data_IF_037140188742
#
_entry.id   IF_037140188742
#
_cell.length_a   1.000
_cell.length_b   1.000
_cell.length_c   1.000
_cell.angle_alpha   90.00
_cell.angle_beta   90.00
_cell.angle_gamma   90.00
#
_symmetry.space_group_name_H-M   'P 1'
#
loop_
_entity.id
_entity.type
_entity.pdbx_description
1 polymer ?
#
# COMPACT_ATOMS: atom_id res chain seq x y z
N UNK A 1 -22.66 -13.56 0.65
CA UNK A 1 -22.57 -13.69 2.38
C UNK A 1 -22.25 -15.04 2.85
N UNK A 2 -20.74 -14.91 3.11
CA UNK A 2 -19.78 -16.16 3.49
C UNK A 2 -20.09 -16.81 5.31
N UNK A 3 -19.90 -17.73 5.49
CA UNK A 3 -20.62 -18.05 6.91
C UNK A 3 -20.03 -17.75 8.01
N UNK A 4 -19.59 -17.59 9.11
CA UNK A 4 -19.18 -17.28 10.46
C UNK A 4 -17.27 -17.93 10.15
N UNK A 5 -16.45 -17.50 9.68
CA UNK A 5 -15.24 -18.16 9.52
C UNK A 5 -14.25 -17.74 11.13
N UNK A 6 -15.17 -17.97 12.34
CA UNK A 6 -14.28 -17.55 13.16
C UNK A 6 -13.13 -19.10 13.78
N UNK A 7 -13.39 -20.17 13.25
CA UNK A 7 -12.82 -20.97 13.10
C UNK A 7 -11.66 -20.99 12.49
N UNK A 8 -11.34 -20.25 11.63
CA UNK A 8 -9.81 -19.88 11.13
C UNK A 8 -8.64 -19.31 12.27
N UNK A 9 -9.16 -18.93 13.08
CA UNK A 9 -8.46 -18.25 14.25
C UNK A 9 -8.35 -18.73 15.43
N UNK A 10 -7.30 -18.17 16.46
CA UNK A 10 -7.18 -18.56 17.47
C UNK A 10 -7.98 -17.67 18.41
N UNK A 11 -8.89 -16.99 18.44
CA UNK A 11 -10.04 -16.14 19.12
C UNK A 11 -10.63 -17.14 20.26
N UNK A 12 -10.37 -16.76 21.32
CA UNK A 12 -10.90 -17.34 22.57
C UNK A 12 -12.36 -17.38 22.78
N UNK A 13 -13.36 -17.52 22.90
CA UNK A 13 -14.82 -17.95 23.39
C UNK A 13 -14.90 -16.58 23.73
N UNK A 14 -15.02 -16.50 24.48
CA UNK A 14 -15.35 -15.13 25.87
C UNK A 14 -14.67 -13.86 25.37
N UNK A 15 -13.79 -13.98 24.02
CA UNK A 15 -13.66 -12.62 23.44
C UNK A 15 -14.32 -12.35 22.03
N UNK A 16 -14.89 -10.95 21.67
CA UNK A 16 -15.39 -10.61 20.80
C UNK A 16 -14.79 -9.20 20.20
N UNK A 17 -13.86 -9.72 19.21
CA UNK A 17 -13.14 -9.20 18.83
C UNK A 17 -13.55 -8.07 17.53
N UNK A 18 -13.65 -6.62 17.41
CA UNK A 18 -13.98 -6.23 16.27
C UNK A 18 -13.50 -4.74 15.69
N UNK A 19 -12.04 -5.22 16.42
CA UNK A 19 -10.88 -3.84 16.10
C UNK A 19 -9.96 -4.27 14.84
N UNK A 20 -10.59 -4.69 13.62
CA UNK A 20 -9.52 -4.50 12.47
C UNK A 20 -8.92 -3.47 12.12
N UNK A 21 -9.82 -2.60 12.29
CA UNK A 21 -9.17 -1.07 12.36
C UNK A 21 -7.89 -0.51 12.80
N UNK A 22 -7.49 -1.28 14.05
CA UNK A 22 -6.05 -1.28 14.78
C UNK A 22 -5.63 -2.15 14.10
N UNK A 23 -5.68 -3.69 14.10
CA UNK A 23 -5.13 -4.52 13.77
C UNK A 23 -5.37 -5.88 14.27
N UNK A 24 -5.91 -6.39 12.78
CA UNK A 24 -6.25 -7.98 12.37
C UNK A 24 -6.15 -9.17 13.39
N UNK A 25 -6.23 -9.77 13.97
CA UNK A 25 -6.43 -11.35 14.49
C UNK A 25 -5.63 -12.20 13.17
N UNK A 26 -4.66 -12.84 13.49
CA UNK A 26 -3.92 -13.81 12.29
C UNK A 26 -4.83 -14.93 11.79
N UNK A 27 -4.62 -15.12 11.22
CA UNK A 27 -5.16 -16.80 10.65
C UNK A 27 -4.26 -17.30 11.36
N UNK A 28 -4.91 -18.89 11.29
CA UNK A 28 -4.10 -20.18 11.70
C UNK A 28 -3.06 -20.16 10.71
N UNK A 29 -3.71 -20.31 9.30
CA UNK A 29 -2.50 -20.48 8.55
C UNK A 29 -1.61 -19.10 8.03
N UNK A 30 -1.77 -18.36 8.33
CA UNK A 30 -1.03 -17.15 8.58
C UNK A 30 0.19 -17.11 9.34
N UNK A 31 -0.27 -18.15 10.94
CA UNK A 31 0.59 -18.06 11.85
C UNK A 31 1.39 -19.68 11.42
N UNK A 32 1.03 -20.57 10.84
CA UNK A 32 1.43 -21.44 10.21
C UNK A 32 2.52 -21.29 9.41
N UNK A 33 2.48 -20.08 8.64
CA UNK A 33 3.35 -19.95 7.38
C UNK A 33 4.54 -19.28 7.92
N UNK A 34 4.41 -18.22 9.26
CA UNK A 34 5.58 -17.11 9.92
C UNK A 34 6.48 -18.31 10.33
N UNK A 35 5.63 -19.68 11.25
CA UNK A 35 6.31 -20.71 12.03
C UNK A 35 7.43 -21.05 10.99
N UNK A 36 7.19 -21.81 9.65
CA UNK A 36 7.55 -22.06 8.52
C UNK A 36 9.11 -21.93 8.06
N UNK A 37 8.81 -20.37 7.90
CA UNK A 37 9.32 -19.23 7.51
C UNK A 37 10.95 -18.82 8.53
N UNK A 38 10.13 -18.66 9.53
CA UNK A 38 11.33 -19.10 10.93
C UNK A 38 11.93 -20.46 10.92
N UNK A 39 11.67 -21.27 10.49
CA UNK A 39 12.22 -22.47 10.62
C UNK A 39 13.07 -23.06 9.39
N UNK A 40 12.60 -22.39 8.28
CA UNK A 40 13.46 -22.39 7.48
C UNK A 40 14.73 -21.29 7.09
N UNK A 41 14.89 -20.37 7.86
CA UNK A 41 15.88 -20.11 8.20
C UNK A 41 17.11 -20.58 9.06
N UNK A 42 16.76 -22.08 9.84
CA UNK A 42 17.62 -22.87 10.26
C UNK A 42 18.31 -23.49 9.46
N UNK A 43 18.14 -23.60 8.31
CA UNK A 43 18.70 -24.50 7.07
C UNK A 43 19.29 -23.40 5.91
N UNK A 44 19.96 -22.85 6.26
CA UNK A 44 20.17 -21.23 5.07
C UNK A 44 21.08 -21.69 3.94
N UNK A 45 21.63 -23.11 3.85
CA UNK A 45 22.08 -23.78 3.11
C UNK A 45 21.02 -24.67 1.84
N UNK A 46 19.73 -24.72 2.19
CA UNK A 46 19.01 -25.35 1.18
C UNK A 46 17.83 -24.42 0.34
N UNK A 47 18.39 -22.71 0.88
CA UNK A 47 17.82 -21.45 -0.11
C UNK A 47 18.23 -21.37 -1.75
N UNK A 48 18.14 -21.11 -2.49
CA UNK A 48 18.59 -21.37 -3.53
C UNK A 48 18.24 -19.59 -4.18
N UNK A 49 19.08 -19.45 -4.68
CA UNK A 49 18.63 -17.88 -5.90
C UNK A 49 17.29 -17.26 -6.55
N UNK A 50 16.82 -18.10 -6.52
CA UNK A 50 15.34 -18.12 -6.86
C UNK A 50 14.43 -17.67 -5.91
N UNK A 51 14.76 -18.05 -4.63
CA UNK A 51 13.59 -18.63 -3.38
C UNK A 51 13.78 -16.47 -3.40
N UNK A 52 14.47 -16.39 -3.14
CA UNK A 52 14.73 -14.52 -3.47
C UNK A 52 13.90 -13.90 -4.18
N UNK A 53 13.18 -14.01 -5.32
CA UNK A 53 12.17 -13.72 -6.50
C UNK A 53 10.84 -13.99 -6.57
N UNK A 54 10.94 -15.64 -6.69
CA UNK A 54 9.45 -16.57 -6.37
C UNK A 54 8.31 -15.97 -5.90
N UNK A 55 8.70 -16.05 -4.41
CA UNK A 55 7.41 -15.77 -3.58
C UNK A 55 7.20 -14.55 -3.91
N UNK A 56 7.97 -13.47 -4.02
CA UNK A 56 7.75 -11.87 -4.35
C UNK A 56 6.97 -11.97 -5.21
N UNK A 57 7.48 -12.59 -6.76
CA UNK A 57 6.47 -12.20 -7.57
C UNK A 57 4.79 -12.98 -7.55
N UNK A 58 5.09 -14.29 -6.59
CA UNK A 58 3.58 -14.28 -6.43
C UNK A 58 3.02 -14.34 -5.66
N UNK A 59 3.19 -13.43 -4.73
CA UNK A 59 2.47 -11.98 -3.44
C UNK A 59 1.97 -11.27 -4.08
N UNK A 60 3.23 -9.93 -5.07
CA UNK A 60 3.11 -9.73 -6.20
C UNK A 60 1.54 -9.61 -7.19
N UNK A 61 1.35 -11.25 -7.60
CA UNK A 61 0.63 -11.35 -8.64
C UNK A 61 -1.05 -11.25 -7.75
N UNK A 62 -1.23 -12.25 -6.06
CA UNK A 62 -2.11 -12.13 -5.71
C UNK A 62 -2.40 -11.28 -5.72
N UNK A 63 -1.86 -10.27 -4.83
CA UNK A 63 -2.42 -9.08 -4.46
C UNK A 63 -3.02 -8.15 -5.34
N UNK A 64 -2.59 -8.10 -6.50
CA UNK A 64 -2.98 -7.31 -7.76
C UNK A 64 -3.93 -7.57 -8.18
N UNK A 65 -4.20 -9.42 -8.41
CA UNK A 65 -5.77 -9.76 -8.52
C UNK A 65 -6.55 -9.66 -7.19
N UNK A 66 -5.91 -9.61 -5.97
CA UNK A 66 -7.13 -9.33 -5.01
C UNK A 66 -7.95 -8.10 -4.95
N UNK A 67 -7.35 -7.24 -5.53
CA UNK A 67 -7.74 -5.61 -5.42
C UNK A 67 -8.11 -5.03 -7.14
N UNK A 68 -8.13 -6.18 -7.76
CA UNK A 68 -8.42 -5.76 -9.39
C UNK A 68 -7.47 -4.78 -9.70
N UNK A 69 -6.01 -4.69 -9.49
CA UNK A 69 -5.04 -4.10 -10.29
C UNK A 69 -4.01 -4.90 -11.05
N UNK A 70 -3.41 -3.95 -11.98
CA UNK A 70 -2.15 -4.46 -12.67
C UNK A 70 -1.25 -4.99 -11.29
N UNK A 71 -0.25 -6.33 -11.65
CA UNK A 71 0.58 -6.49 -10.73
C UNK A 71 1.93 -5.80 -11.45
N UNK A 72 2.25 -5.15 -12.53
CA UNK A 72 3.52 -4.78 -12.84
C UNK A 72 3.28 -3.36 -12.36
N UNK A 73 1.92 -2.62 -11.49
CA UNK A 73 2.00 -1.42 -11.04
C UNK A 73 2.23 -1.57 -8.99
N UNK A 74 2.34 -2.98 -9.05
CA UNK A 74 2.48 -2.81 -7.59
C UNK A 74 3.69 -3.06 -7.12
N UNK A 75 4.13 -2.55 -5.95
CA UNK A 75 5.22 -2.34 -5.29
C UNK A 75 5.32 -2.95 -3.61
N UNK A 76 5.99 -3.81 -2.99
CA UNK A 76 6.09 -3.80 -1.39
C UNK A 76 6.26 -2.95 -0.75
N UNK A 77 6.19 -2.59 0.30
CA UNK A 77 6.66 -1.27 1.34
C UNK A 77 6.73 -1.92 2.58
N UNK A 78 7.65 -1.52 3.61
CA UNK A 78 7.49 -1.91 5.07
C UNK A 78 6.44 -1.11 6.44
N UNK A 79 6.01 -0.38 5.34
CA UNK A 79 5.01 0.75 6.04
C UNK A 79 4.16 1.99 4.95
N UNK A 80 3.45 2.16 5.96
CA UNK A 80 2.66 3.22 5.13
C UNK A 80 3.23 4.69 5.13
N UNK A 81 4.28 5.03 6.34
CA UNK A 81 5.01 6.12 5.64
C UNK A 81 6.13 5.78 4.61
N UNK A 82 6.74 5.04 4.38
CA UNK A 82 7.18 4.37 3.25
C UNK A 82 7.40 4.80 1.97
N UNK A 83 5.78 4.50 1.79
CA UNK A 83 4.73 4.36 0.64
C UNK A 83 4.59 5.85 0.42
N UNK A 84 4.53 6.73 1.32
CA UNK A 84 3.93 8.25 1.37
C UNK A 84 5.20 8.68 1.01
N UNK A 85 6.45 8.16 1.25
CA UNK A 85 7.77 8.77 0.88
C UNK A 85 8.35 8.72 -0.44
N UNK A 86 7.84 7.47 -0.90
CA UNK A 86 8.04 7.28 -2.49
C UNK A 86 6.97 8.34 -3.11
N UNK A 87 5.82 8.04 -2.66
CA UNK A 87 4.87 8.99 -3.58
C UNK A 87 5.31 10.49 -3.52
N UNK A 88 5.68 10.92 -2.10
CA UNK A 88 6.49 12.67 -2.48
C UNK A 88 7.32 12.98 -2.83
N UNK A 89 8.32 11.27 -3.34
CA UNK A 89 9.51 12.25 -3.59
C UNK A 89 9.60 11.99 -5.53
N UNK A 90 8.07 11.79 -5.67
CA UNK A 90 8.08 11.06 -7.14
C UNK A 90 6.73 12.58 -7.79
N UNK A 91 6.06 13.08 -6.12
CA UNK A 91 5.11 13.98 -6.88
C UNK A 91 6.06 15.33 -6.87
N UNK A 92 5.73 16.32 -7.63
CA UNK A 92 6.12 17.58 -7.76
C UNK A 92 5.28 18.08 -7.12
N UNK A 93 5.83 18.85 -6.13
CA UNK A 93 5.16 20.37 -5.26
C UNK A 93 5.96 21.58 -5.12
N UNK A 94 5.32 23.04 -5.35
CA UNK A 94 6.52 23.98 -5.62
C UNK A 94 5.92 25.02 -4.83
N UNK A 95 6.39 25.93 -4.24
CA UNK A 95 6.33 27.39 -3.54
C UNK A 95 4.90 27.98 -4.02
N UNK A 96 3.80 28.07 -2.99
CA UNK A 96 2.39 28.22 -3.21
C UNK A 96 1.61 27.31 -3.56
N UNK A 97 1.64 25.66 -4.18
CA UNK A 97 1.18 25.16 -3.91
C UNK A 97 1.24 24.50 -3.06
N UNK A 98 -0.67 23.67 -3.24
CA UNK A 98 -1.10 22.73 -2.00
C UNK A 98 -1.42 21.80 -1.83
N UNK A 99 -0.85 20.97 -0.40
CA UNK A 99 -1.66 20.03 -0.44
C UNK A 99 -2.88 19.40 0.47
N UNK A 100 -3.78 18.61 0.09
CA UNK A 100 -4.84 18.48 0.38
C UNK A 100 -5.27 17.62 1.50
N UNK A 101 -5.77 17.49 2.82
CA UNK A 101 -6.05 16.32 3.50
C UNK A 101 -6.62 16.45 4.64
N UNK A 102 -7.45 15.46 4.83
CA UNK A 102 -8.49 15.40 5.62
C UNK A 102 -8.23 16.06 7.27
N UNK A 103 -9.01 16.53 7.97
CA UNK A 103 -8.53 16.73 9.12
C UNK A 103 -8.89 15.61 10.09
N UNK A 104 -8.11 15.26 11.42
CA UNK A 104 -7.53 14.34 11.50
C UNK A 104 -7.05 13.25 11.03
N UNK A 105 -6.12 13.25 10.17
CA UNK A 105 -5.62 12.46 8.91
C UNK A 105 -4.43 11.81 10.09
N UNK A 106 -4.41 10.51 9.47
CA UNK A 106 -3.66 9.36 9.72
C UNK A 106 -2.05 10.00 10.05
N UNK A 107 -1.31 10.22 11.08
CA UNK A 107 -0.31 10.81 10.84
C UNK A 107 1.01 10.21 10.08
N UNK A 108 1.14 8.98 9.25
CA UNK A 108 1.58 8.72 8.67
C UNK A 108 1.59 9.12 6.91
N UNK A 109 0.09 9.58 6.55
CA UNK A 109 -0.22 10.18 5.87
C UNK A 109 -0.27 12.09 5.94
N UNK A 110 0.42 12.33 6.40
CA UNK A 110 0.35 13.47 7.54
C UNK A 110 2.03 14.08 7.30
N UNK A 111 2.82 13.33 7.88
CA UNK A 111 3.95 14.21 8.26
C UNK A 111 5.01 14.34 7.55
N UNK A 112 5.09 13.53 6.23
CA UNK A 112 5.67 13.49 5.14
C UNK A 112 5.13 14.67 4.03
N UNK A 113 4.06 15.17 4.23
CA UNK A 113 3.42 16.33 3.09
C UNK A 113 3.75 17.40 4.02
N UNK A 114 3.69 17.71 5.33
CA UNK A 114 3.72 18.90 6.05
C UNK A 114 5.27 19.33 5.61
N UNK A 115 6.14 18.10 5.88
CA UNK A 115 8.12 17.95 5.58
C UNK A 115 8.02 18.84 4.32
N UNK A 116 7.17 18.15 3.42
CA UNK A 116 7.87 18.25 2.14
C UNK A 116 7.17 19.76 1.59
N UNK A 117 6.17 19.99 2.16
CA UNK A 117 5.66 21.29 2.01
C UNK A 117 6.41 22.52 2.90
N UNK A 118 7.00 22.35 3.63
CA UNK A 118 7.91 23.45 4.41
C UNK A 118 9.17 23.48 3.36
N UNK A 119 9.83 22.62 3.08
CA UNK A 119 10.39 22.36 2.16
C UNK A 119 10.91 23.31 1.53
N UNK A 120 9.61 23.30 0.62
CA UNK A 120 9.26 24.28 -0.93
C UNK A 120 8.12 25.46 -0.66
N UNK A 121 7.74 25.69 0.53
CA UNK A 121 7.45 26.89 0.77
C UNK A 121 6.14 26.77 0.23
N UNK A 122 4.70 25.18 0.08
CA UNK A 122 3.69 25.12 -0.28
C UNK A 122 3.31 24.98 1.37
N UNK A 123 2.04 24.73 1.11
CA UNK A 123 1.08 24.66 2.05
C UNK A 123 0.04 23.12 2.02
N UNK A 124 -0.39 22.62 3.96
CA UNK A 124 -1.08 21.64 3.85
C UNK A 124 -2.49 22.42 4.02
N UNK A 125 -3.37 22.18 3.14
CA UNK A 125 -4.80 22.45 3.23
C UNK A 125 -5.73 21.46 3.86
N UNK A 126 -6.22 21.73 5.14
CA UNK A 126 -6.87 20.65 5.73
C UNK A 126 -8.02 20.93 5.39
N UNK A 127 -8.86 19.56 5.35
CA UNK A 127 -10.35 19.44 5.27
C UNK A 127 -10.80 19.22 6.63
N UNK A 128 -12.07 20.11 6.78
CA UNK A 128 -12.26 20.44 8.27
C UNK A 128 -13.37 19.18 8.83
N UNK A 129 -13.37 18.68 9.90
CA UNK A 129 -14.27 17.86 9.88
C UNK A 129 -15.97 18.62 9.48
N UNK A 130 -16.66 17.29 9.26
CA UNK A 130 -18.13 17.91 9.11
C UNK A 130 -18.92 17.15 9.44
N UNK A 131 -20.19 17.32 9.94
CA UNK A 131 -21.48 16.36 9.97
C UNK A 131 -22.18 16.51 8.88
N UNK A 132 -21.54 16.83 7.80
CA UNK A 132 -22.21 16.96 6.34
C UNK A 132 -21.42 15.64 5.71
N UNK A 133 -21.44 16.05 4.13
CA UNK A 133 -20.84 15.00 3.20
C UNK A 133 -19.62 15.74 3.39
N UNK A 134 -18.63 14.69 3.67
CA UNK A 134 -17.42 14.82 3.43
C UNK A 134 -16.58 14.43 2.07
N UNK A 135 -17.79 14.24 1.35
CA UNK A 135 -16.81 14.17 -0.16
C UNK A 135 -17.26 15.57 -0.96
N UNK A 136 -18.55 16.08 -0.19
CA UNK A 136 -18.68 17.57 -0.84
C UNK A 136 -17.49 18.47 -0.50
N UNK A 137 -16.97 18.39 1.05
CA UNK A 137 -16.12 18.75 1.64
C UNK A 137 -14.70 19.02 0.64
N UNK A 138 -14.35 17.70 0.16
CA UNK A 138 -13.20 17.51 -0.44
C UNK A 138 -12.90 17.81 -2.07
N UNK A 139 -14.43 18.18 -2.31
CA UNK A 139 -14.38 18.53 -3.69
C UNK A 139 -14.20 20.41 -4.04
N UNK A 140 -14.56 20.62 -2.64
CA UNK A 140 -15.16 22.13 -2.77
C UNK A 140 -13.45 22.89 -2.02
N UNK A 141 -12.76 22.03 -1.44
CA UNK A 141 -11.34 22.24 -0.92
C UNK A 141 -10.14 22.17 -1.79
N UNK A 142 -10.32 21.31 -3.34
CA UNK A 142 -9.56 20.86 -3.57
C UNK A 142 -9.72 22.41 -5.44
N UNK A 143 -8.69 22.61 -5.46
CA UNK A 143 -8.85 23.95 -6.56
C UNK A 143 -7.47 24.21 -7.60
N UNK A 144 -7.50 24.37 -8.48
CA UNK A 144 -5.91 25.26 -9.29
C UNK A 144 -4.94 25.09 -8.26
N UNK A 145 -4.86 25.25 -7.15
CA UNK A 145 -3.72 25.15 -6.16
C UNK A 145 -3.59 23.91 -5.68
N UNK A 146 -4.15 23.28 -5.37
CA UNK A 146 -3.98 21.80 -5.21
C UNK A 146 -2.93 20.97 -6.23
N UNK A 147 -1.42 20.94 -5.97
CA UNK A 147 -0.88 20.06 -6.32
C UNK A 147 -1.11 18.75 -6.17
N UNK A 148 -1.16 18.26 -5.03
CA UNK A 148 -1.67 16.83 -4.15
C UNK A 148 -2.72 16.99 -3.29
N UNK A 149 -3.87 15.80 -3.56
CA UNK A 149 -4.93 15.81 -2.92
C UNK A 149 -4.41 13.93 -1.95
N UNK A 150 -3.97 14.21 -0.57
CA UNK A 150 -3.43 12.75 -0.36
C UNK A 150 -4.56 12.44 0.97
N UNK A 151 -5.40 11.59 0.80
CA UNK A 151 -6.69 11.70 1.20
C UNK A 151 -6.49 9.35 1.44
N UNK A 152 -7.88 9.29 2.29
CA UNK A 152 -8.32 7.65 2.65
C UNK A 152 -9.39 7.68 1.62
N UNK A 153 -9.64 6.73 1.41
CA UNK A 153 -11.41 6.37 1.26
C UNK A 153 -12.16 5.78 2.04
N UNK A 154 -11.17 5.79 3.01
CA UNK A 154 -12.58 5.79 4.42
C UNK A 154 -11.27 5.99 5.69
N UNK A 155 -12.02 6.86 6.69
CA UNK A 155 -11.47 7.30 7.82
C UNK A 155 -11.09 6.87 8.82
N UNK A 156 -9.91 6.60 9.10
CA UNK A 156 -9.29 5.91 10.17
C UNK A 156 -9.83 5.85 11.69
N UNK A 157 -9.88 7.02 12.06
CA UNK A 157 -10.96 7.37 13.16
C UNK A 157 -12.34 7.51 13.47
N UNK A 158 -13.51 7.20 12.58
CA UNK A 158 -14.63 6.81 12.41
C UNK A 158 -15.17 6.49 11.41
N UNK A 159 -14.73 5.60 10.12
CA UNK A 159 -15.26 5.35 9.55
C UNK A 159 -16.05 5.86 7.97
N UNK A 160 -15.57 7.15 8.58
CA UNK A 160 -16.43 8.23 7.48
C UNK A 160 -16.04 7.84 5.96
N UNK A 161 -17.08 7.43 4.59
CA UNK A 161 -16.33 7.38 3.57
C UNK A 161 -16.23 8.27 2.87
N UNK A 162 -15.25 8.33 1.93
CA UNK A 162 -14.95 9.42 0.85
C UNK A 162 -15.13 9.13 -1.07
N UNK A 163 -15.93 9.29 -1.81
CA UNK A 163 -16.52 9.28 -2.61
C UNK A 163 -15.03 9.43 -3.87
N UNK A 164 -14.20 8.51 -3.79
CA UNK A 164 -12.68 8.38 -4.58
C UNK A 164 -13.15 8.64 -6.04
N UNK A 165 -14.05 8.14 -6.49
CA UNK A 165 -14.27 7.60 -7.89
C UNK A 165 -14.68 9.92 -8.62
N UNK A 166 -15.53 10.57 -7.34
CA UNK A 166 -15.86 11.95 -7.72
C UNK A 166 -14.36 12.69 -7.40
N UNK A 167 -13.61 12.48 -6.49
CA UNK A 167 -12.56 12.94 -6.49
C UNK A 167 -11.47 12.93 -7.05
N UNK A 168 -11.44 11.94 -7.75
CA UNK A 168 -10.16 11.54 -8.80
C UNK A 168 -10.58 12.34 -10.15
N UNK A 169 -11.67 12.92 -10.35
CA UNK A 169 -12.30 13.63 -11.29
C UNK A 169 -12.15 14.80 -10.78
N UNK A 170 -12.24 15.08 -9.82
CA UNK A 170 -12.10 16.81 -9.77
C UNK A 170 -10.30 16.86 -9.60
N UNK A 171 -9.61 16.32 -9.09
CA UNK A 171 -7.86 16.15 -9.22
C UNK A 171 -7.90 16.10 -10.71
N UNK A 172 -8.63 15.59 -11.08
CA UNK A 172 -7.88 15.46 -13.07
C UNK A 172 -8.31 16.91 -14.00
N UNK A 173 -9.91 17.43 -13.20
CA UNK A 173 -10.01 18.12 -13.74
C UNK A 173 -8.90 19.85 -13.37
N UNK A 174 -7.91 19.72 -12.43
CA UNK A 174 -7.29 21.08 -11.57
C UNK A 174 -6.42 20.42 -12.16
N UNK A 175 -5.82 19.07 -12.52
CA UNK A 175 -4.16 18.66 -12.61
C UNK A 175 -3.55 18.16 -11.12
N UNK A 176 -4.48 18.04 -10.28
CA UNK A 176 -3.63 17.47 -8.95
C UNK A 176 -3.15 16.44 -8.97
N UNK A 177 -2.67 15.91 -8.45
CA UNK A 177 -2.17 14.01 -8.06
C UNK A 177 -2.70 13.57 -7.02
N UNK A 178 -3.41 12.73 -7.36
CA UNK A 178 -4.46 11.55 -6.38
C UNK A 178 -3.48 10.26 -5.73
N UNK A 179 -3.07 10.69 -4.25
CA UNK A 179 -2.71 9.78 -3.71
C UNK A 179 -3.70 9.22 -2.56
N UNK A 180 -3.64 7.66 -2.47
CA UNK A 180 -4.48 7.17 -1.79
C UNK A 180 -4.23 6.39 -0.68
N UNK A 181 -4.45 6.20 1.04
CA UNK A 181 -4.24 5.78 1.91
C UNK A 181 -5.72 4.61 2.16
N UNK A 182 -5.04 3.45 1.51
CA UNK A 182 -6.44 2.33 1.42
C UNK A 182 -6.01 1.59 2.74
N UNK A 183 -5.81 1.59 3.86
CA UNK A 183 -5.35 1.09 4.97
C UNK A 183 -6.12 0.57 5.47
N UNK A 184 -7.62 1.27 5.54
CA UNK A 184 -8.87 1.02 6.03
C UNK A 184 -9.88 0.34 5.26
N UNK A 185 -9.50 -0.02 4.00
CA UNK A 185 -10.39 -1.01 2.81
C UNK A 185 -9.66 -1.83 2.00
N UNK A 186 -8.33 -1.94 1.97
CA UNK A 186 -8.31 -3.23 1.00
C UNK A 186 -8.26 -3.97 1.36
N UNK A 187 -8.84 -5.02 0.74
CA UNK A 187 -9.40 -6.46 0.92
C UNK A 187 -10.47 -6.69 1.50
N UNK A 188 -11.40 -5.42 1.74
CA UNK A 188 -12.42 -5.61 1.91
C UNK A 188 -13.87 -4.36 1.47
N UNK A 189 -13.21 -3.69 0.69
CA UNK A 189 -13.84 -3.01 0.06
C UNK A 189 -13.41 -2.75 -1.73
N UNK A 190 -13.83 -3.06 -2.65
CA UNK A 190 -13.37 -2.60 -3.77
C UNK A 190 -13.62 -1.23 -4.34
N UNK A 191 -11.79 -1.70 -5.23
CA UNK A 191 -12.34 -0.17 -5.88
C UNK A 191 -11.63 -0.75 -7.26
N UNK A 192 -12.24 -0.14 -8.20
CA UNK A 192 -11.75 0.89 -9.58
C UNK A 192 -10.75 1.54 -10.08
N UNK A 193 -9.81 0.94 -10.27
CA UNK A 193 -8.59 1.82 -10.12
C UNK A 193 -8.75 2.10 -12.20
N UNK A 194 -9.27 1.62 -12.59
CA UNK A 194 -9.42 1.94 -14.17
C UNK A 194 -10.15 3.37 -14.22
N UNK A 195 -11.40 3.35 -13.12
CA UNK A 195 -12.14 4.86 -13.18
C UNK A 195 -11.30 5.88 -12.71
N UNK A 196 -10.63 5.13 -11.04
CA UNK A 196 -9.76 6.26 -10.41
C UNK A 196 -8.40 6.60 -10.80
N UNK A 197 -8.26 5.79 -11.05
CA UNK A 197 -6.88 5.79 -12.14
C UNK A 197 -5.66 7.17 -10.61
N UNK A 198 -5.15 6.45 -9.94
CA UNK A 198 -4.51 7.33 -9.01
C UNK A 198 -3.32 7.43 -9.23
N UNK A 199 -2.55 8.55 -8.67
CA UNK A 199 -1.16 8.39 -8.96
C UNK A 199 0.00 7.08 -8.39
N UNK A 200 -0.94 7.35 -7.11
CA UNK A 200 -0.29 6.51 -5.87
C UNK A 200 -1.17 5.71 -4.88
N UNK A 201 -1.41 4.53 -4.65
CA UNK A 201 -2.30 3.66 -3.49
C UNK A 201 -1.20 3.16 -2.36
N UNK A 202 -1.63 3.71 -1.04
CA UNK A 202 -0.60 2.98 0.12
C UNK A 202 -1.63 2.34 0.87
N UNK A 203 -1.23 1.01 0.89
CA UNK A 203 -2.01 0.11 2.10
C UNK A 203 -1.22 -0.61 2.78
N UNK A 204 -1.13 -0.97 3.80
CA UNK A 204 -0.65 -1.70 5.20
C UNK A 204 -1.73 -2.85 4.75
N UNK A 205 -0.59 -4.24 5.22
CA UNK A 205 -0.99 -5.46 5.31
C UNK A 205 -0.96 -6.19 6.46
N UNK A 206 -1.64 -5.98 7.50
CA UNK A 206 -1.70 -5.81 9.37
C UNK A 206 -3.04 -5.16 9.27
N UNK A 207 -4.08 -5.08 9.04
CA UNK A 207 -5.52 -4.62 9.08
C UNK A 207 -6.15 -5.64 8.26
N UNK A 208 -6.94 -4.98 7.44
CA UNK A 208 -8.13 -5.96 6.58
C UNK A 208 -7.17 -6.87 5.52
N UNK A 209 -6.40 -7.06 5.20
CA UNK A 209 -5.16 -8.01 4.45
C UNK A 209 -4.86 -8.61 5.20
N UNK A 210 -5.72 -9.18 6.82
CA UNK A 210 -4.81 -9.87 7.57
C UNK A 210 -3.39 -10.63 7.77
N UNK A 211 -2.60 -9.76 6.90
CA UNK A 211 -1.25 -9.79 6.85
C UNK A 211 -0.22 -9.69 8.04
N UNK A 212 0.85 -9.99 7.96
CA UNK A 212 2.04 -9.51 8.91
C UNK A 212 2.46 -8.08 9.16
N UNK A 213 2.70 -7.87 10.48
CA UNK A 213 3.23 -6.60 10.31
C UNK A 213 4.71 -6.17 9.69
N UNK A 214 4.82 -4.85 9.59
CA UNK A 214 5.91 -4.23 9.00
C UNK A 214 5.69 -4.80 7.59
N UNK A 215 4.65 -5.31 6.56
CA UNK A 215 4.53 -5.53 5.61
C UNK A 215 3.45 -4.74 4.72
N UNK A 216 3.04 -4.37 3.67
CA UNK A 216 2.14 -3.77 2.88
C UNK A 216 2.68 -3.22 1.23
N UNK A 217 1.43 -2.86 0.98
CA UNK A 217 1.80 -2.65 -0.74
C UNK A 217 1.68 -1.28 -1.15
N UNK A 218 2.04 -0.78 -2.31
CA UNK A 218 2.25 0.37 -2.78
C UNK A 218 1.57 0.06 -3.95
N UNK A 219 0.98 0.18 -4.87
CA UNK A 219 0.41 0.60 -6.67
C UNK A 219 1.21 2.05 -6.71
N UNK A 220 1.78 1.82 -7.44
CA UNK A 220 2.81 3.26 -8.62
C UNK A 220 2.29 3.17 -10.05
N UNK A 221 1.35 4.45 -10.08
CA UNK A 221 1.02 4.44 -11.44
C UNK A 221 1.76 4.51 -12.98
N UNK A 222 1.49 3.69 -13.75
CA UNK A 222 2.31 3.89 -14.83
C UNK A 222 3.05 5.33 -15.23
N UNK A 223 2.49 6.15 -15.21
CA UNK A 223 3.13 7.26 -15.33
C UNK A 223 4.45 7.68 -14.48
N UNK A 224 4.12 6.95 -12.95
CA UNK A 224 5.57 7.27 -12.55
C UNK A 224 6.68 6.26 -12.10
N UNK A 225 6.27 5.24 -12.99
CA UNK A 225 7.58 4.18 -12.97
C UNK A 225 8.91 4.92 -13.06
N UNK A 226 9.12 5.56 -13.87
CA UNK A 226 10.50 6.08 -14.37
C UNK A 226 10.90 6.56 -13.25
N UNK A 227 10.04 7.15 -12.19
CA UNK A 227 10.88 8.06 -11.05
C UNK A 227 11.92 7.22 -9.67
N UNK A 228 11.98 8.25 -9.11
CA UNK A 228 13.18 7.35 -7.78
C UNK A 228 13.15 6.95 -6.79
N UNK A 229 13.17 5.74 -6.59
CA UNK A 229 12.77 4.73 -5.64
C UNK A 229 13.95 5.71 -4.56
N UNK A 230 13.51 4.90 -2.98
CA UNK A 230 14.01 5.85 -1.86
C UNK A 230 15.83 4.53 -1.68
N UNK A 231 15.57 3.32 -1.98
CA UNK A 231 16.28 2.41 -1.68
C UNK A 231 16.65 2.19 -3.06
N UNK A 232 18.64 1.88 -3.27
CA UNK A 232 18.68 1.67 -4.44
C UNK A 232 19.50 0.28 -4.50
N UNK A 233 18.70 -0.86 -4.09
CA UNK A 233 19.03 -1.65 -3.48
C UNK A 233 19.41 -3.09 -4.79
N UNK A 234 20.03 -4.13 -4.75
CA UNK A 234 20.23 -5.05 -5.92
C UNK A 234 19.36 -6.19 -6.25
N UNK A 235 18.27 -6.33 -5.33
CA UNK A 235 17.12 -7.01 -5.79
C UNK A 235 15.99 -5.93 -7.10
N UNK A 236 16.26 -4.85 -6.75
CA UNK A 236 15.58 -4.10 -8.09
C UNK A 236 16.32 -3.62 -9.10
N UNK A 237 17.58 -4.50 -9.65
CA UNK A 237 18.74 -4.34 -10.70
C UNK A 237 18.12 -5.24 -11.87
N UNK A 238 17.87 -5.29 -13.15
CA UNK A 238 17.92 -5.62 -14.47
C UNK A 238 18.82 -7.22 -14.14
N UNK A 239 18.27 -8.45 -14.45
CA UNK A 239 19.48 -9.57 -14.25
C UNK A 239 19.39 -10.18 -13.00
N UNK A 240 19.16 -9.44 -11.70
CA UNK A 240 19.67 -9.98 -10.24
C UNK A 240 19.46 -11.05 -10.06
N UNK A 241 18.58 -11.91 -10.46
CA UNK A 241 18.33 -13.08 -10.50
C UNK A 241 19.30 -14.18 -10.40
N UNK A 242 20.41 -13.76 -11.46
CA UNK A 242 21.64 -14.11 -11.39
C UNK A 242 22.92 -13.69 -10.72
N UNK A 243 22.58 -14.64 -9.98
CA UNK A 243 23.84 -14.40 -9.13
C UNK A 243 25.03 -14.89 -9.40
N UNK A 244 25.87 -15.18 -9.92
CA UNK A 244 27.20 -15.07 -10.34
C UNK A 244 27.16 -14.12 -11.57
N UNK A 245 26.44 -12.86 -11.79
CA UNK A 245 26.51 -11.65 -12.54
C UNK A 245 26.05 -10.53 -11.59
N UNK A 246 26.00 -10.51 -10.51
CA UNK A 246 25.68 -9.30 -9.08
C UNK A 246 26.98 -8.29 -9.13
N UNK A 247 27.76 -8.71 -9.59
CA UNK A 247 29.23 -7.70 -9.27
C UNK A 247 29.35 -6.76 -10.48
N UNK A 248 28.93 -7.36 -11.94
CA UNK A 248 28.60 -6.58 -12.96
C UNK A 248 26.90 -5.94 -13.14
N UNK A 249 27.70 -4.87 -12.03
CA UNK A 249 26.51 -3.44 -12.08
C UNK A 249 26.01 -2.97 -13.14
N UNK A 250 24.45 -2.96 -12.72
CA UNK A 250 23.80 -2.25 -14.09
C UNK A 250 22.84 -1.81 -13.74
N UNK A 251 22.73 -0.37 -14.44
CA UNK A 251 21.95 1.36 -13.95
C UNK A 251 20.65 0.53 -14.25
N UNK A 252 20.39 -0.06 -15.17
CA UNK A 252 18.80 -0.53 -15.29
C UNK A 252 17.97 -1.09 -14.01
N UNK A 253 16.70 -0.92 -14.00
CA UNK A 253 16.05 -1.42 -13.01
C UNK A 253 14.86 -2.84 -13.84
N UNK A 254 14.05 -3.45 -12.85
CA UNK A 254 13.33 -4.56 -13.06
C UNK A 254 12.49 -3.90 -13.77
N UNK A 255 11.69 -4.56 -14.48
CA UNK A 255 10.34 -3.95 -15.13
C UNK A 255 9.00 -3.04 -14.05
N UNK A 256 8.12 -2.93 -14.64
CA UNK A 256 7.33 -2.02 -13.46
C UNK A 256 7.71 -1.45 -12.20
N UNK A 257 6.92 -1.75 -11.26
CA UNK A 257 7.21 -0.97 -9.91
C UNK A 257 8.23 -1.64 -8.89
N UNK A 258 8.91 -2.14 -9.34
CA UNK A 258 10.20 -3.48 -8.52
C UNK A 258 10.83 -2.56 -8.44
N UNK A 259 11.47 -1.29 -8.86
CA UNK A 259 12.53 -0.63 -8.35
C UNK A 259 11.48 0.16 -7.09
N UNK A 260 10.53 0.13 -6.64
CA UNK A 260 10.07 1.33 -5.50
C UNK A 260 10.22 -0.10 -4.29
N UNK A 261 9.77 -1.54 -4.80
CA UNK A 261 9.90 -2.18 -3.54
C UNK A 261 11.45 -2.03 -2.33
N UNK A 262 10.98 -2.11 -0.95
CA UNK A 262 11.85 -1.78 -0.07
C UNK A 262 12.95 -3.27 -0.30
N UNK A 263 14.19 -2.98 0.13
CA UNK A 263 15.27 -3.60 -0.17
C UNK A 263 14.94 -5.26 1.07
N UNK A 264 15.31 -6.15 0.97
CA UNK A 264 14.87 -7.22 0.90
C UNK A 264 13.63 -7.81 1.11
N UNK A 265 13.20 -7.94 0.02
CA UNK A 265 11.65 -7.59 -0.12
C UNK A 265 11.45 -9.30 -0.04
N UNK A 266 12.25 -9.66 -0.36
CA UNK A 266 12.33 -11.31 -0.28
C UNK A 266 12.27 -11.61 1.50
N UNK A 267 11.89 -11.04 2.65
CA UNK A 267 11.66 -11.83 3.42
C UNK A 267 10.98 -13.06 3.79
N UNK A 268 11.31 -13.81 4.32
CA UNK A 268 11.31 -15.58 4.24
C UNK A 268 10.20 -15.47 5.05
N UNK A 269 10.30 -14.71 5.96
CA UNK A 269 9.05 -14.90 7.27
C UNK A 269 7.93 -14.27 7.05
N UNK A 270 7.60 -13.20 6.42
CA UNK A 270 6.68 -12.18 6.37
C UNK A 270 5.72 -12.14 5.11
N UNK A 271 6.84 -12.76 4.10
CA UNK A 271 5.95 -12.92 2.26
C UNK A 271 5.50 -14.06 2.34
N UNK A 272 5.83 -15.47 3.08
CA UNK A 272 4.88 -16.85 3.25
C UNK A 272 3.68 -16.16 4.12
N UNK A 273 3.79 -15.08 4.88
CA UNK A 273 2.82 -14.96 5.53
C UNK A 273 1.26 -14.37 4.92
N UNK A 274 1.72 -13.26 3.91
CA UNK A 274 1.97 -12.06 3.20
C UNK A 274 0.79 -12.98 2.36
N UNK A 275 1.29 -14.18 1.78
CA UNK A 275 0.76 -15.12 0.49
C UNK A 275 -0.13 -15.99 1.23
N UNK A 276 0.05 -16.13 2.36
CA UNK A 276 -1.44 -16.96 2.72
C UNK A 276 -2.54 -16.23 3.67
N UNK A 277 -2.33 -15.01 3.70
CA UNK A 277 -3.46 -13.73 3.71
C UNK A 277 -4.10 -13.96 2.85
N UNK A 278 -3.19 -13.44 1.81
CA UNK A 278 -4.05 -13.00 0.07
C UNK A 278 -4.66 -14.04 -0.05
N UNK A 279 -4.57 -15.68 0.10
CA UNK A 279 -5.03 -16.56 -0.43
C UNK A 279 -6.35 -16.68 -0.06
N UNK A 280 -6.30 -16.60 1.35
CA UNK A 280 -7.88 -16.71 2.19
C UNK A 280 -8.52 -15.73 1.56
N UNK A 281 -8.52 -14.21 1.78
CA UNK A 281 -9.02 -13.11 1.35
C UNK A 281 -9.49 -13.19 -0.23
N UNK A 282 -8.82 -13.91 -1.19
CA UNK A 282 -9.23 -14.13 -2.49
C UNK A 282 -10.08 -14.92 -2.65
N UNK A 283 -10.21 -16.85 -1.66
CA UNK A 283 -11.60 -17.57 -1.38
C UNK A 283 -12.56 -16.89 -0.97
N UNK A 284 -12.25 -15.73 0.30
CA UNK A 284 -13.95 -14.98 0.50
C UNK A 284 -14.31 -14.35 -0.74
N UNK A 285 -13.83 -13.47 -1.16
CA UNK A 285 -13.68 -12.57 -2.45
C UNK A 285 -14.67 -11.11 -1.81
N UNK A 286 -13.59 -9.96 -2.34
CA UNK A 286 -13.78 -9.00 -1.22
C UNK A 286 -15.16 -8.61 -1.50
N UNK A 287 -16.33 -8.93 -2.33
CA UNK A 287 -17.65 -8.72 -3.00
C UNK A 287 -18.69 -9.55 -2.08
N UNK A 288 -18.08 -10.28 -1.29
CA UNK A 288 -19.00 -11.34 -0.42
C UNK A 288 -19.15 -10.34 1.14
#
# INVERSE_FOLDING_TARGET
MIPSQKHLFDIPDEITYLNCAYLSPQLQSVKEAGIRGVSGKSSPWELMPQDFFTESEHCRSLFAKTIGADKECVSFIPSASYGIAVAAENLNLKSGDEVVVLSEQFPSNYYMWKHKADLVGASIRTIPKTNGDVTAAVLDTITEKTAIAAIPNCHWADGTLVDIQAVSKRCSEVGAALVLDLSQSAGVMPVDFNSVNPDFVITVGYKWLLGPYSFGYMIVNKKHRDGQPLEYNWMARENSEDFSDLVLYRDSFQPGARKFDVGERSNFVLMPMAIAALKQISEWGINN
#
